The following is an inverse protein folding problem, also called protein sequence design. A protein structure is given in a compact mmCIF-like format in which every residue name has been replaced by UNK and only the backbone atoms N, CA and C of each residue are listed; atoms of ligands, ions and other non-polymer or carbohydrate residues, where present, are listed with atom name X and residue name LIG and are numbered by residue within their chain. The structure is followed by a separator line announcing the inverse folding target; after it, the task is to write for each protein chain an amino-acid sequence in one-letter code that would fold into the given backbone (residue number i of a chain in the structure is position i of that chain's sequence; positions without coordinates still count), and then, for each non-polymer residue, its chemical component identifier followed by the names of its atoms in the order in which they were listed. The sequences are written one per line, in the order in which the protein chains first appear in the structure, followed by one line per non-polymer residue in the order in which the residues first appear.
data_IF_063016102117
#
_entry.id   IF_063016102117
#
_cell.length_a   1.000
_cell.length_b   1.000
_cell.length_c   1.000
_cell.angle_alpha   90.00
_cell.angle_beta   90.00
_cell.angle_gamma   90.00
#
_symmetry.space_group_name_H-M   'P 1'
#
loop_
_entity.id
_entity.type
_entity.pdbx_description
1 polymer ?
#
# COMPACT_ATOMS: atom_id res chain seq x y z
N UNK A 1 -6.17 19.18 28.18
CA UNK A 1 -4.97 18.59 27.51
C UNK A 1 -5.99 18.00 26.56
N UNK A 2 -5.29 18.75 25.49
CA UNK A 2 -5.86 18.63 23.63
C UNK A 2 -4.82 17.28 23.39
N UNK A 3 -5.34 16.06 23.93
CA UNK A 3 -4.46 15.07 23.30
C UNK A 3 -4.76 15.05 21.92
N UNK A 4 -3.83 15.44 21.06
CA UNK A 4 -3.57 15.19 19.78
C UNK A 4 -3.37 13.87 19.07
N UNK A 5 -4.59 13.08 18.81
CA UNK A 5 -4.92 11.85 18.52
C UNK A 5 -3.98 11.95 16.68
N UNK A 6 -3.35 11.57 16.90
CA UNK A 6 -2.53 11.13 15.75
C UNK A 6 -3.12 9.86 14.89
N UNK A 7 -3.90 10.40 13.37
CA UNK A 7 -4.55 9.87 12.53
C UNK A 7 -4.20 9.34 10.84
N UNK A 8 -4.37 8.15 10.20
CA UNK A 8 -3.69 8.02 9.00
C UNK A 8 -5.14 8.68 8.36
N UNK A 9 -4.78 9.27 7.42
CA UNK A 9 -5.69 10.08 6.13
C UNK A 9 -5.05 9.09 4.96
N UNK A 10 -6.50 8.96 4.19
CA UNK A 10 -6.64 8.59 2.70
C UNK A 10 -7.60 9.34 1.96
N UNK A 11 -6.92 9.75 1.02
CA UNK A 11 -7.64 10.82 0.06
C UNK A 11 -7.63 9.65 -1.37
N UNK A 12 -9.57 9.39 -1.39
CA UNK A 12 -9.83 8.68 -1.98
C UNK A 12 -10.46 9.72 -3.26
N UNK A 13 -9.71 9.52 -4.89
CA UNK A 13 -9.85 10.44 -5.73
C UNK A 13 -11.02 9.86 -6.67
N UNK A 14 -12.51 10.69 -7.19
CA UNK A 14 -13.33 9.98 -8.17
C UNK A 14 -13.11 10.64 -9.79
N UNK A 15 -12.58 10.49 -10.63
CA UNK A 15 -12.12 11.75 -11.39
C UNK A 15 -13.56 11.87 -12.66
N UNK A 16 -14.31 10.49 -12.77
CA UNK A 16 -15.22 10.66 -13.19
C UNK A 16 -17.16 11.03 -12.55
N UNK A 17 -16.88 11.12 -11.30
CA UNK A 17 -17.54 12.08 -10.56
C UNK A 17 -17.52 13.44 -10.13
N UNK A 18 -15.91 13.76 -10.58
CA UNK A 18 -15.14 14.82 -9.60
C UNK A 18 -15.36 15.51 -8.04
N UNK A 19 -15.20 13.94 -7.85
CA UNK A 19 -15.58 13.82 -6.40
C UNK A 19 -14.28 13.27 -5.42
N UNK A 20 -14.05 13.96 -4.30
CA UNK A 20 -13.10 12.92 -3.50
C UNK A 20 -13.75 12.56 -1.70
N UNK A 21 -13.39 11.59 -1.46
CA UNK A 21 -13.33 11.35 0.21
C UNK A 21 -11.95 11.45 0.95
N UNK A 22 -12.23 11.82 2.22
CA UNK A 22 -11.03 12.01 2.70
C UNK A 22 -11.00 10.50 4.05
N UNK A 23 -10.87 10.15 4.08
CA UNK A 23 -10.86 9.04 5.17
C UNK A 23 -9.85 8.97 6.29
N UNK A 24 -10.37 9.09 7.40
CA UNK A 24 -9.49 9.03 8.83
C UNK A 24 -9.67 7.57 9.57
N UNK A 25 -8.43 6.81 9.63
CA UNK A 25 -8.32 5.48 10.66
C UNK A 25 -7.89 6.32 11.84
N UNK A 26 -7.75 5.18 13.02
CA UNK A 26 -6.83 5.43 13.89
C UNK A 26 -5.45 5.27 13.50
N UNK A 27 -4.48 5.33 14.08
CA UNK A 27 -3.16 4.95 14.02
C UNK A 27 -2.86 3.61 14.70
N UNK A 28 -1.39 3.10 13.99
CA UNK A 28 -0.89 2.08 14.77
C UNK A 28 -0.56 2.08 16.48
N UNK A 29 -0.51 3.25 16.59
CA UNK A 29 -0.10 2.88 18.18
C UNK A 29 -0.60 4.07 18.94
N UNK A 30 -2.30 4.36 19.05
CA UNK A 30 -2.95 4.96 19.40
C UNK A 30 -4.47 4.86 20.13
N UNK A 31 -5.15 5.00 20.44
CA UNK A 31 -6.37 4.53 21.02
C UNK A 31 -7.32 4.12 19.97
N UNK A 32 -8.13 3.38 19.26
CA UNK A 32 -9.19 3.21 18.47
C UNK A 32 -9.86 4.09 18.65
N UNK A 33 -10.19 4.69 17.30
CA UNK A 33 -10.96 5.64 16.99
C UNK A 33 -11.92 5.37 15.56
N UNK A 34 -13.29 5.88 15.78
CA UNK A 34 -14.39 5.71 14.96
C UNK A 34 -13.45 6.09 13.63
N UNK A 35 -13.54 4.92 12.47
CA UNK A 35 -13.22 5.91 11.13
C UNK A 35 -14.46 7.19 10.44
N UNK A 36 -13.98 8.08 10.05
CA UNK A 36 -14.64 9.14 9.58
C UNK A 36 -14.18 9.58 8.37
N UNK A 37 -15.36 10.01 7.77
CA UNK A 37 -15.55 9.93 6.65
C UNK A 37 -15.88 11.09 6.00
N UNK A 38 -14.84 11.74 5.18
CA UNK A 38 -15.45 13.31 4.90
C UNK A 38 -16.34 12.73 3.12
N UNK A 39 -16.94 13.19 2.71
CA UNK A 39 -17.33 13.05 1.50
C UNK A 39 -17.63 15.08 0.86
N UNK A 40 -16.99 15.35 -0.39
CA UNK A 40 -16.90 16.28 -0.85
C UNK A 40 -18.27 16.38 -1.91
N UNK A 41 -19.32 15.45 -2.19
CA UNK A 41 -20.51 15.92 -2.72
C UNK A 41 -21.32 16.05 -1.72
N UNK A 42 -21.20 15.84 -0.50
CA UNK A 42 -22.44 16.18 0.47
C UNK A 42 -21.70 16.81 1.50
N UNK A 43 -20.26 17.94 1.40
CA UNK A 43 -19.50 18.41 2.18
C UNK A 43 -19.72 18.10 3.64
N UNK A 44 -19.90 16.92 3.98
CA UNK A 44 -19.87 16.07 5.25
C UNK A 44 -18.82 15.19 5.74
N UNK A 45 -18.77 14.87 7.13
CA UNK A 45 -17.80 14.23 7.65
C UNK A 45 -18.93 13.51 8.38
N UNK A 46 -18.90 11.35 7.97
CA UNK A 46 -19.59 10.66 8.65
C UNK A 46 -18.99 10.05 9.23
N UNK A 47 -19.31 9.49 10.22
CA UNK A 47 -18.63 8.79 11.90
C UNK A 47 -18.95 7.34 11.05
N UNK A 48 -18.12 6.32 11.00
CA UNK A 48 -18.23 4.57 10.14
C UNK A 48 -17.38 4.06 11.72
N UNK A 49 -17.78 3.05 11.14
CA UNK A 49 -17.15 1.78 12.13
C UNK A 49 -16.01 2.22 12.72
N UNK A 50 -15.86 1.71 14.06
CA UNK A 50 -14.70 1.60 14.81
C UNK A 50 -13.61 0.33 14.23
N UNK A 51 -12.34 0.02 13.66
CA UNK A 51 -11.80 -0.44 13.44
C UNK A 51 -11.74 -1.43 15.01
N UNK A 52 -11.97 -3.21 14.99
CA UNK A 52 -11.64 -4.21 15.80
C UNK A 52 -10.74 -4.00 16.50
N UNK A 53 -10.60 -3.45 17.61
CA UNK A 53 -9.60 -2.96 18.93
C UNK A 53 -8.43 -4.64 19.04
N UNK A 54 -8.80 -5.64 18.68
CA UNK A 54 -7.79 -6.61 18.79
C UNK A 54 -6.52 -6.47 17.14
N UNK A 55 -6.71 -5.69 16.37
CA UNK A 55 -6.01 -5.44 15.68
C UNK A 55 -5.09 -4.51 15.43
N UNK A 56 -3.34 -5.03 15.18
CA UNK A 56 -2.87 -4.50 15.27
C UNK A 56 -2.42 -4.05 13.92
N UNK A 57 -2.51 -2.76 13.17
CA UNK A 57 -2.37 -2.73 11.59
C UNK A 57 -1.08 -2.08 11.09
N UNK A 58 -0.43 -2.41 9.93
CA UNK A 58 0.69 -2.11 9.32
C UNK A 58 0.32 -0.39 8.82
N UNK A 59 1.07 0.72 9.11
CA UNK A 59 1.21 1.77 8.68
C UNK A 59 0.43 1.60 7.08
N UNK A 60 1.19 0.74 6.48
CA UNK A 60 1.03 0.75 4.71
C UNK A 60 -0.36 0.15 4.12
N UNK A 61 -1.26 1.26 3.68
CA UNK A 61 -2.06 1.00 3.35
C UNK A 61 -2.01 0.84 1.68
N UNK A 62 -3.20 0.21 0.75
CA UNK A 62 -3.58 0.39 -0.22
C UNK A 62 -5.27 0.26 -0.71
N UNK A 63 -5.82 1.43 -1.64
CA UNK A 63 -7.33 1.91 -1.59
C UNK A 63 -7.26 1.83 -3.13
N UNK A 64 -8.56 0.75 -3.27
CA UNK A 64 -8.72 0.46 -4.76
C UNK A 64 -10.20 -0.06 -4.36
N UNK A 65 -11.09 0.43 -5.69
CA UNK A 65 -12.70 -0.15 -5.48
C UNK A 65 -13.15 0.17 -4.26
N UNK A 66 -13.55 1.47 -3.94
CA UNK A 66 -13.61 2.30 -2.88
C UNK A 66 -13.91 1.20 -1.65
N UNK A 67 -12.68 -0.27 -1.58
CA UNK A 67 -12.27 -0.43 -0.38
C UNK A 67 -10.53 0.01 0.08
N UNK A 68 -10.56 -0.38 1.27
CA UNK A 68 -9.27 0.30 1.95
C UNK A 68 -8.59 -0.77 2.62
N UNK A 69 -7.58 -1.34 2.05
CA UNK A 69 -6.58 -2.31 2.64
C UNK A 69 -5.72 -2.39 3.34
N UNK A 70 -5.67 -2.71 4.53
CA UNK A 70 -4.44 -2.41 5.72
C UNK A 70 -3.98 -4.15 6.09
N UNK A 71 -2.80 -4.20 5.70
CA UNK A 71 -2.06 -5.54 6.75
C UNK A 71 -2.53 -5.76 7.88
N UNK A 72 -2.47 -6.71 8.95
CA UNK A 72 -2.87 -6.48 9.97
C UNK A 72 -1.24 -7.34 10.86
N UNK A 73 -0.39 -7.32 11.30
CA UNK A 73 0.25 -7.24 11.88
C UNK A 73 0.37 -8.55 13.10
N UNK A 74 -0.98 -8.28 13.96
CA UNK A 74 -1.14 -9.26 15.28
C UNK A 74 -2.69 -9.18 15.25
N UNK A 75 -3.59 -10.18 14.68
CA UNK A 75 -3.37 -11.77 14.06
C UNK A 75 -2.80 -10.97 12.68
N UNK A 76 -1.82 -11.83 12.35
CA UNK A 76 -1.36 -11.55 11.02
C UNK A 76 -2.31 -11.81 9.71
N UNK A 77 -2.52 -11.01 9.19
CA UNK A 77 -4.05 -10.87 8.05
C UNK A 77 -3.94 -9.66 6.82
N UNK A 78 -5.50 -10.06 6.20
CA UNK A 78 -5.72 -8.80 5.69
C UNK A 78 -7.10 -8.33 6.21
N UNK A 79 -7.07 -6.84 7.02
CA UNK A 79 -8.07 -6.19 7.29
C UNK A 79 -8.42 -5.33 5.61
N UNK A 80 -10.34 -5.06 5.36
CA UNK A 80 -10.52 -4.31 4.56
C UNK A 80 -11.51 -3.70 5.23
N UNK A 81 -11.71 -2.10 4.99
CA UNK A 81 -12.76 -1.74 5.30
C UNK A 81 -13.26 -0.82 3.94
N UNK A 82 -15.02 -0.93 3.71
CA UNK A 82 -15.98 -0.90 2.51
C UNK A 82 -16.48 0.66 2.93
N UNK A 83 -15.88 1.41 2.54
CA UNK A 83 -16.57 2.93 2.38
C UNK A 83 -17.66 2.83 2.25
N UNK A 84 -18.32 2.22 0.82
CA UNK A 84 -19.43 2.60 0.86
C UNK A 84 -20.81 2.01 2.27
N UNK A 85 -20.13 0.63 2.62
CA UNK A 85 -21.27 0.28 3.64
C UNK A 85 -20.37 0.65 5.59
N UNK A 86 -19.42 1.16 5.05
CA UNK A 86 -18.49 1.95 6.85
C UNK A 86 -18.12 0.88 7.60
N UNK A 87 -17.66 -0.18 7.39
CA UNK A 87 -17.62 -1.28 7.62
C UNK A 87 -16.27 -1.93 7.27
N UNK A 88 -15.67 -2.79 8.41
CA UNK A 88 -14.49 -3.65 8.80
C UNK A 88 -14.28 -4.88 9.00
N UNK A 89 -13.94 -5.10 7.60
CA UNK A 89 -14.21 -6.67 7.75
C UNK A 89 -12.72 -7.53 7.70
N UNK A 90 -12.69 -8.52 8.39
CA UNK A 90 -11.34 -9.43 8.02
C UNK A 90 -11.35 -10.04 6.36
N UNK A 91 -10.60 -10.51 5.58
CA UNK A 91 -10.56 -11.24 4.72
C UNK A 91 -9.48 -12.08 5.26
N UNK A 92 -9.88 -13.01 4.93
CA UNK A 92 -8.92 -15.08 4.87
C UNK A 92 -7.80 -15.36 4.20
N UNK A 93 -7.65 -14.13 3.69
CA UNK A 93 -6.41 -14.41 2.43
C UNK A 93 -5.38 -14.58 3.63
N UNK A 94 -4.55 -15.53 3.75
CA UNK A 94 -3.46 -16.19 4.30
C UNK A 94 -2.15 -15.47 3.37
N UNK A 95 -1.71 -14.57 4.44
CA UNK A 95 0.07 -14.06 3.81
C UNK A 95 0.96 -15.34 3.05
N UNK A 96 2.05 -15.33 2.64
CA UNK A 96 2.65 -16.09 2.22
C UNK A 96 3.92 -16.00 3.09
N UNK A 97 3.92 -17.83 3.36
CA UNK A 97 4.87 -18.16 4.39
C UNK A 97 6.22 -17.54 4.15
N UNK A 98 6.95 -17.17 5.52
CA UNK A 98 8.20 -17.03 5.58
C UNK A 98 8.54 -15.04 5.21
N UNK A 99 7.26 -14.66 5.42
CA UNK A 99 7.16 -13.04 4.88
C UNK A 99 7.99 -12.62 6.35
N UNK A 100 8.84 -11.76 5.83
CA UNK A 100 9.93 -10.73 6.69
C UNK A 100 9.55 -9.30 6.23
N UNK A 101 8.74 -8.58 5.36
CA UNK A 101 8.33 -7.53 5.23
C UNK A 101 7.63 -7.52 3.88
N UNK A 102 6.55 -6.89 4.23
CA UNK A 102 5.29 -6.52 3.45
C UNK A 102 4.94 -4.94 2.50
N UNK A 103 4.30 -5.29 1.75
CA UNK A 103 3.42 -3.99 1.29
C UNK A 103 2.68 -4.40 -0.08
N UNK A 104 1.26 -3.71 1.02
CA UNK A 104 0.36 -3.57 0.09
C UNK A 104 0.10 -2.40 -1.21
N UNK A 105 -0.27 -3.15 -2.23
CA UNK A 105 -0.29 -1.89 -3.53
C UNK A 105 -1.36 -1.96 -4.36
N UNK A 106 -2.26 -1.00 -4.32
CA UNK A 106 -3.54 -0.55 -5.22
C UNK A 106 -2.86 -1.05 -6.35
N UNK A 107 -3.63 -1.87 -7.76
CA UNK A 107 -3.87 -2.21 -8.98
C UNK A 107 -4.86 -1.57 -9.84
N UNK A 108 -4.82 -1.43 -11.12
CA UNK A 108 -6.10 -0.55 -11.84
C UNK A 108 -6.83 -1.02 -11.53
N UNK A 109 -8.28 -0.83 -10.97
CA UNK A 109 -9.59 -0.90 -10.53
C UNK A 109 -9.66 -1.52 -9.52
N UNK A 110 -9.97 -2.84 -9.59
CA UNK A 110 -9.66 -3.90 -8.38
C UNK A 110 -8.74 -4.81 -7.56
N UNK A 111 -7.69 -4.44 -8.72
CA UNK A 111 -6.41 -5.31 -8.27
C UNK A 111 -5.82 -4.91 -7.22
N UNK A 112 -5.61 -6.11 -6.58
CA UNK A 112 -4.67 -5.85 -4.95
C UNK A 112 -3.67 -6.51 -4.84
N UNK A 113 -2.35 -5.77 -4.95
CA UNK A 113 -1.24 -6.45 -4.71
C UNK A 113 -0.34 -6.92 -3.56
N UNK A 114 -0.09 -7.91 -3.26
CA UNK A 114 0.93 -8.15 -1.88
C UNK A 114 2.46 -7.98 -2.42
N UNK A 115 3.52 -7.27 -2.14
CA UNK A 115 4.51 -6.71 -2.65
C UNK A 115 5.58 -7.71 -1.42
N UNK A 116 6.42 -8.48 -1.22
CA UNK A 116 7.14 -9.05 -0.09
C UNK A 116 8.57 -9.36 -0.20
N UNK A 117 9.18 -9.13 0.65
CA UNK A 117 10.37 -10.20 0.87
C UNK A 117 10.22 -11.26 1.45
N UNK A 118 10.32 -12.49 0.74
CA UNK A 118 10.32 -13.85 1.68
C UNK A 118 11.85 -14.10 2.21
N UNK A 119 12.05 -14.72 3.08
CA UNK A 119 13.30 -15.75 3.08
C UNK A 119 12.88 -16.16 4.53
N UNK A 120 13.95 -17.33 5.09
CA UNK A 120 14.15 -18.10 5.78
C UNK A 120 15.33 -17.68 6.81
N UNK A 121 15.86 -17.47 6.51
CA UNK A 121 17.78 -16.91 6.81
C UNK A 121 17.95 -15.38 5.91
N UNK A 122 18.96 -15.02 6.55
CA UNK A 122 19.48 -13.87 5.91
C UNK A 122 20.51 -14.17 4.03
N UNK A 123 20.85 -15.36 3.52
CA UNK A 123 21.01 -15.55 2.69
C UNK A 123 19.95 -16.23 1.64
N UNK A 124 18.46 -16.08 1.69
CA UNK A 124 17.70 -16.86 1.02
C UNK A 124 16.54 -15.99 1.28
N UNK A 125 16.87 -14.92 0.39
CA UNK A 125 15.71 -13.85 0.65
C UNK A 125 15.47 -13.40 -1.20
N UNK A 126 14.04 -13.12 -1.38
CA UNK A 126 14.22 -13.25 -2.70
C UNK A 126 12.53 -11.99 -2.64
N UNK A 127 12.54 -10.88 -3.13
CA UNK A 127 11.47 -10.36 -3.28
C UNK A 127 10.29 -10.82 -4.68
N UNK A 128 8.59 -10.75 -4.21
CA UNK A 128 8.21 -11.92 -4.64
C UNK A 128 6.60 -10.84 -4.58
N UNK A 129 5.66 -11.02 -5.65
CA UNK A 129 4.12 -10.49 -5.64
C UNK A 129 3.35 -11.71 -6.20
N UNK A 130 2.45 -10.69 -4.90
CA UNK A 130 1.28 -11.61 -5.20
C UNK A 130 0.26 -10.60 -5.63
N UNK A 131 -1.15 -11.53 -6.58
CA UNK A 131 -2.18 -10.71 -6.65
C UNK A 131 -3.28 -11.47 -6.00
N UNK A 132 -4.29 -10.55 -5.02
CA UNK A 132 -5.42 -10.91 -4.27
C UNK A 132 -6.65 -11.60 -5.45
N UNK A 133 -6.78 -13.01 -5.71
CA UNK A 133 -7.94 -13.46 -6.20
C UNK A 133 -9.13 -13.19 -5.18
N UNK A 134 -10.00 -12.49 -5.96
CA UNK A 134 -10.81 -12.17 -5.11
C UNK A 134 -11.72 -12.73 -4.95
N UNK A 135 -12.02 -13.70 -5.76
CA UNK A 135 -13.08 -15.15 -5.85
C UNK A 135 -12.66 -16.06 -4.87
N UNK A 136 -11.37 -16.74 -4.82
CA UNK A 136 -10.79 -17.78 -3.58
C UNK A 136 -10.18 -16.70 -2.81
N UNK A 137 -10.44 -15.64 -2.57
CA UNK A 137 -9.39 -15.26 -1.71
C UNK A 137 -8.23 -15.34 -0.83
N UNK A 138 -7.43 -15.96 -2.10
CA UNK A 138 -5.75 -15.94 -1.73
C UNK A 138 -5.01 -15.62 -2.05
N UNK A 139 -4.13 -15.46 -1.99
CA UNK A 139 -2.62 -14.67 -2.83
C UNK A 139 -2.17 -15.78 -3.81
N UNK A 140 -2.23 -14.61 -5.28
CA UNK A 140 -1.73 -15.64 -6.28
C UNK A 140 -0.35 -15.04 -6.55
N UNK A 141 0.83 -15.69 -6.89
CA UNK A 141 2.15 -15.28 -6.83
C UNK A 141 2.32 -14.92 -8.29
N UNK A 142 2.18 -13.57 -8.90
CA UNK A 142 2.51 -13.78 -10.49
C UNK A 142 4.14 -13.42 -11.07
N UNK A 143 4.85 -13.35 -10.01
CA UNK A 143 6.05 -12.64 -10.12
C UNK A 143 7.38 -12.97 -9.12
N UNK A 144 8.07 -12.95 -9.96
CA UNK A 144 9.67 -13.40 -8.53
C UNK A 144 10.67 -12.31 -9.14
N UNK A 145 11.30 -11.12 -8.50
CA UNK A 145 12.37 -10.24 -8.67
C UNK A 145 13.29 -11.20 -9.02
N UNK A 146 13.98 -11.12 -10.21
CA UNK A 146 15.11 -11.68 -10.80
C UNK A 146 16.52 -11.07 -9.78
N UNK A 147 17.11 -12.11 -9.47
CA UNK A 147 18.67 -11.91 -8.65
C UNK A 147 19.32 -11.07 -9.09
N UNK A 148 19.63 -10.67 -9.90
CA UNK A 148 20.16 -9.12 -10.39
C UNK A 148 19.73 -8.47 -10.05
N UNK A 149 18.47 -8.01 -10.04
CA UNK A 149 17.33 -6.50 -9.56
C UNK A 149 18.06 -6.90 -7.81
N UNK A 150 17.57 -7.66 -7.40
CA UNK A 150 17.49 -7.78 -6.34
C UNK A 150 18.94 -7.48 -5.58
N UNK A 151 19.92 -7.70 -5.69
CA UNK A 151 21.23 -7.50 -5.25
C UNK A 151 21.71 -5.86 -5.87
N UNK A 152 21.33 -5.53 -6.51
CA UNK A 152 21.44 -4.03 -7.22
C UNK A 152 20.21 -3.55 -6.81
N UNK A 153 18.98 -3.63 -6.55
CA UNK A 153 18.12 -3.06 -5.45
C UNK A 153 18.66 -2.86 -3.72
N UNK A 154 18.69 -4.12 -3.08
CA UNK A 154 19.07 -4.35 -1.87
C UNK A 154 20.54 -4.90 -1.35
N UNK A 155 21.03 -4.12 -0.90
CA UNK A 155 22.79 -4.56 -0.78
C UNK A 155 22.91 -4.90 0.27
N UNK A 156 22.53 -5.02 1.45
CA UNK A 156 21.98 -6.23 2.78
C UNK A 156 20.80 -6.47 2.90
N UNK A 157 20.59 -7.46 3.28
CA UNK A 157 19.41 -8.84 3.31
C UNK A 157 18.56 -7.95 4.24
N UNK A 158 18.79 -7.06 5.34
CA UNK A 158 17.75 -6.20 6.39
C UNK A 158 17.90 -4.68 5.57
N UNK A 159 18.26 -4.53 4.67
CA UNK A 159 18.00 -3.05 4.27
C UNK A 159 16.56 -2.93 4.20
N UNK A 160 15.87 -1.73 4.01
CA UNK A 160 14.44 -1.39 4.56
C UNK A 160 14.25 -0.30 2.97
N UNK A 161 13.31 -1.29 2.32
CA UNK A 161 12.77 -1.04 0.95
C UNK A 161 10.87 -0.12 1.48
N UNK A 162 10.87 0.53 -0.06
CA UNK A 162 9.57 1.19 -0.13
C UNK A 162 9.24 0.41 -1.18
N UNK A 163 7.73 0.59 -1.38
CA UNK A 163 6.69 0.29 -2.25
C UNK A 163 5.60 0.91 -2.92
N UNK A 164 5.77 1.12 -3.98
CA UNK A 164 4.27 2.14 -4.34
C UNK A 164 3.55 1.54 -5.78
N UNK A 165 2.60 1.78 -5.59
CA UNK A 165 1.81 1.22 -7.19
C UNK A 165 0.99 2.55 -7.53
N UNK A 166 1.06 2.73 -9.00
CA UNK A 166 0.09 3.61 -9.87
C UNK A 166 -0.47 2.66 -11.07
N UNK A 167 -1.23 2.74 -11.03
CA UNK A 167 -2.16 1.53 -11.81
C UNK A 167 -1.76 -0.03 -11.67
N UNK A 168 -1.20 -0.41 -12.91
CA UNK A 168 -0.54 -1.73 -12.67
C UNK A 168 0.96 -1.92 -12.71
N UNK A 169 1.66 -0.58 -12.53
CA UNK A 169 2.98 -0.40 -12.32
C UNK A 169 3.29 -0.43 -10.88
N UNK A 170 4.65 -1.55 -10.67
CA UNK A 170 5.00 -1.28 -9.01
C UNK A 170 6.34 -1.08 -9.28
N UNK A 171 6.37 0.30 -8.22
CA UNK A 171 8.05 0.77 -7.77
C UNK A 171 8.37 0.07 -6.78
N UNK A 172 9.57 0.04 -6.96
CA UNK A 172 10.64 -0.24 -5.74
C UNK A 172 11.52 0.79 -5.95
N UNK A 173 11.69 1.20 -4.48
CA UNK A 173 12.86 2.04 -3.55
C UNK A 173 13.83 1.67 -2.48
N UNK A 174 14.85 1.79 -2.70
CA UNK A 174 15.66 1.83 -1.04
C UNK A 174 16.27 3.19 -0.89
N UNK A 175 16.30 3.09 0.25
CA UNK A 175 16.61 4.53 0.62
C UNK A 175 18.28 4.63 0.34
N UNK A 176 19.26 3.57 0.27
CA UNK A 176 20.65 3.91 0.44
C UNK A 176 21.28 3.67 -1.19
N UNK A 177 20.40 3.11 -1.85
CA UNK A 177 20.66 3.22 -3.60
C UNK A 177 20.73 4.45 -4.24
N UNK A 178 19.45 5.19 -3.83
CA UNK A 178 18.83 5.97 -4.89
C UNK A 178 18.25 6.21 -6.05
N UNK A 179 18.07 4.50 -6.58
CA UNK A 179 17.72 4.13 -7.71
C UNK A 179 16.18 3.46 -7.44
N UNK A 180 15.32 3.93 -8.40
CA UNK A 180 13.95 2.88 -8.56
C UNK A 180 14.15 2.40 -9.60
N UNK A 181 13.59 0.87 -9.00
CA UNK A 181 13.10 -0.31 -10.30
C UNK A 181 11.49 -0.56 -10.56
N UNK A 182 11.08 -0.48 -11.76
CA UNK A 182 9.93 -1.00 -12.06
C UNK A 182 9.53 -2.07 -12.21
N UNK A 183 8.55 -2.56 -11.99
CA UNK A 183 7.92 -3.82 -12.38
C UNK A 183 6.23 -3.36 -13.06
N UNK A 184 6.05 -3.99 -14.43
CA UNK A 184 4.98 -3.66 -15.29
C UNK A 184 4.53 -4.72 -15.17
N UNK A 185 3.47 -5.16 -14.51
CA UNK A 185 2.17 -6.03 -14.48
C UNK A 185 2.32 -6.68 -15.57
N UNK A 186 0.98 -5.80 -16.40
CA UNK A 186 0.83 -6.24 -17.69
C UNK A 186 1.53 -6.58 -18.61
N UNK A 187 2.99 -5.99 -18.74
CA UNK A 187 3.87 -6.43 -19.67
C UNK A 187 4.97 -7.60 -19.01
N UNK A 188 4.88 -7.99 -17.36
CA UNK A 188 5.74 -9.02 -16.85
C UNK A 188 7.56 -8.48 -17.07
N UNK A 189 7.26 -6.98 -17.09
CA UNK A 189 8.17 -6.42 -17.52
C UNK A 189 8.87 -5.84 -16.37
N UNK A 190 10.53 -5.79 -15.98
CA UNK A 190 11.34 -5.10 -14.90
C UNK A 190 12.44 -4.54 -15.60
N UNK A 191 12.32 -3.32 -15.20
CA UNK A 191 13.14 -1.93 -15.69
C UNK A 191 13.77 -0.62 -14.36
N UNK A 192 14.67 -0.36 -14.66
CA UNK A 192 15.20 0.85 -13.91
C UNK A 192 14.66 2.24 -14.59
N UNK A 193 13.86 3.03 -13.57
CA UNK A 193 13.75 4.17 -14.21
C UNK A 193 15.07 5.29 -13.99
N UNK A 194 15.03 5.50 -15.31
CA UNK A 194 16.05 6.36 -15.74
C UNK A 194 15.94 7.75 -15.27
N UNK A 195 17.00 8.21 -15.24
CA UNK A 195 17.47 9.94 -14.62
C UNK A 195 16.91 10.37 -13.54
N UNK A 196 16.76 9.18 -12.24
CA UNK A 196 16.81 9.87 -11.15
C UNK A 196 18.10 10.03 -10.48
N UNK A 197 18.60 11.03 -10.86
CA UNK A 197 19.78 11.82 -9.90
C UNK A 197 20.03 12.70 -9.38
N UNK A 198 19.08 12.98 -8.67
CA UNK A 198 18.93 13.60 -6.94
C UNK A 198 18.77 12.50 -5.83
N UNK A 199 19.58 12.40 -5.32
CA UNK A 199 19.86 11.65 -3.76
C UNK A 199 18.80 11.40 -3.05
N UNK A 200 17.55 10.67 -3.46
CA UNK A 200 16.62 10.18 -2.74
C UNK A 200 16.81 9.46 -1.30
N UNK A 201 17.49 10.29 -0.62
CA UNK A 201 18.33 10.05 0.45
C UNK A 201 16.54 11.39 1.01
N UNK A 202 15.36 10.60 2.27
CA UNK A 202 14.45 11.36 2.41
C UNK A 202 13.43 11.67 2.51
N UNK A 203 13.07 11.74 0.71
CA UNK A 203 11.95 12.05 -0.24
C UNK A 203 11.37 10.77 -0.31
N UNK A 204 9.94 10.53 0.83
CA UNK A 204 9.51 9.60 0.54
C UNK A 204 8.70 9.46 -0.84
N UNK A 205 8.66 9.09 -1.93
CA UNK A 205 8.00 9.38 -3.10
C UNK A 205 6.52 9.11 -2.43
N UNK A 206 6.08 10.25 -2.30
CA UNK A 206 4.61 10.61 -2.31
C UNK A 206 4.65 10.37 -3.58
N UNK A 207 3.95 9.24 -4.12
CA UNK A 207 2.72 9.29 -4.85
C UNK A 207 1.57 9.66 -4.13
N UNK A 208 1.66 11.13 -3.69
CA UNK A 208 0.79 11.80 -3.46
C UNK A 208 0.53 12.05 -5.03
N UNK A 209 -1.03 11.69 -5.59
CA UNK A 209 -1.17 12.58 -6.87
C UNK A 209 -1.99 14.00 -5.78
N UNK A 210 -0.87 14.94 -6.20
CA UNK A 210 -1.58 16.31 -6.32
C UNK A 210 -1.14 16.73 -7.78
N UNK A 211 -2.46 16.18 -8.70
CA UNK A 211 -2.22 16.64 -9.94
C UNK A 211 -3.84 17.67 -9.61
N UNK A 212 -2.76 18.90 -9.27
CA UNK A 212 -2.71 20.01 -9.98
C UNK A 212 -2.64 20.35 -11.23
N UNK A 213 -3.36 19.83 -12.42
CA UNK A 213 -3.33 19.90 -13.66
C UNK A 213 -3.04 21.63 -13.87
N UNK A 214 -1.83 21.73 -13.80
CA UNK A 214 -1.28 22.94 -14.84
C UNK A 214 -1.35 22.87 -16.20
N UNK A 215 -2.76 23.85 -16.77
CA UNK A 215 -2.99 24.10 -17.78
C UNK A 215 -1.74 24.99 -18.03
N UNK A 216 -0.48 24.44 -19.13
CA UNK A 216 0.28 25.36 -20.09
C UNK A 216 -0.57 25.35 -21.16
N UNK A 217 -0.54 26.65 -21.65
CA UNK A 217 -1.17 27.27 -23.27
C UNK A 217 -0.31 26.94 -23.64
#
# INVERSE_FOLDING_TARGET
MHHNQQRQLVLAVDRKLRSFKVIATSDVYGETLPTEVYDSKVDRWSVHQMMPAENLCSSKMAFCDSRLYLETLSPLGLMMYRVDAGKWEHIPAKFPRSLLDGYLVAGARKRLFLVGRIGLYSTLQSMRIWELDHGRTVWVEISRMPPKYFRALLRLSAERFECFGQDNLICFTSWNQGRGLLYDVDKKAWSWIAGCASQLCNTQFCFYEPRFDTSIY
#
